data_IF_208519032302
#
_entry.id   IF_208519032302
#
_cell.length_a   1.000
_cell.length_b   1.000
_cell.length_c   1.000
_cell.angle_alpha   90.00
_cell.angle_beta   90.00
_cell.angle_gamma   90.00
#
_symmetry.space_group_name_H-M   'P 1'
#
loop_
_entity.id
_entity.type
_entity.pdbx_description
1 polymer ?
#
# COMPACT_ATOMS: atom_id res chain seq x y z
N UNK A 1 17.17 27.20 -8.88
CA UNK A 1 17.37 26.51 -9.84
C UNK A 1 18.25 25.33 -9.21
N UNK A 2 19.36 25.34 -8.21
CA UNK A 2 20.63 24.94 -7.82
C UNK A 2 19.93 24.01 -6.88
N UNK A 3 19.64 25.03 -5.73
CA UNK A 3 18.70 24.08 -4.22
C UNK A 3 17.86 23.37 -4.28
N UNK A 4 16.95 23.11 -5.52
CA UNK A 4 16.15 22.45 -5.70
C UNK A 4 16.55 21.25 -6.34
N UNK A 5 17.89 21.12 -7.27
CA UNK A 5 18.20 20.00 -7.61
C UNK A 5 18.83 19.41 -6.45
N UNK A 6 20.17 20.12 -5.65
CA UNK A 6 20.07 19.85 -4.63
C UNK A 6 19.29 18.89 -3.91
N UNK A 7 18.36 19.60 -3.08
CA UNK A 7 17.25 18.53 -2.60
C UNK A 7 16.58 17.42 -3.40
N UNK A 8 16.75 17.76 -4.67
CA UNK A 8 16.23 15.95 -5.38
C UNK A 8 17.56 15.09 -5.06
N UNK A 9 18.84 15.30 -5.21
CA UNK A 9 19.98 14.67 -5.49
C UNK A 9 19.63 13.96 -4.24
N UNK A 10 19.72 14.76 -3.06
CA UNK A 10 19.78 14.46 -1.20
C UNK A 10 18.49 13.38 -1.29
N UNK A 11 17.61 13.82 -1.60
CA UNK A 11 15.69 12.85 -1.45
C UNK A 11 16.93 11.30 -1.80
N UNK A 12 17.03 11.46 -3.74
CA UNK A 12 17.34 10.53 -4.49
C UNK A 12 18.39 9.89 -3.48
N UNK A 13 19.04 10.15 -2.98
CA UNK A 13 20.47 9.53 -2.29
C UNK A 13 20.33 8.72 -0.93
N UNK A 14 18.98 9.75 -0.30
CA UNK A 14 18.34 8.98 1.06
C UNK A 14 17.19 7.96 1.03
N UNK A 15 16.59 8.12 -0.69
CA UNK A 15 16.09 7.41 -0.88
C UNK A 15 16.52 5.66 -2.26
N UNK A 16 17.44 5.89 -2.36
CA UNK A 16 17.96 5.14 -3.70
C UNK A 16 19.32 4.75 -3.17
N UNK A 17 20.51 5.28 -2.21
CA UNK A 17 21.18 4.83 -1.42
C UNK A 17 21.67 3.82 -1.82
N UNK A 18 22.23 2.49 -0.83
CA UNK A 18 22.75 1.16 -1.71
C UNK A 18 21.40 0.52 -1.94
N UNK A 19 20.34 0.84 -2.18
CA UNK A 19 19.59 0.07 -2.20
C UNK A 19 18.93 -0.67 -3.27
N UNK A 20 18.27 -1.57 -4.02
CA UNK A 20 18.16 -1.93 -4.92
C UNK A 20 16.74 -1.56 -5.18
N UNK A 21 16.32 -0.85 -6.92
CA UNK A 21 14.69 -0.91 -7.31
C UNK A 21 13.60 -1.51 -6.81
N UNK A 22 14.37 -3.26 -6.38
CA UNK A 22 13.54 -3.76 -5.96
C UNK A 22 12.96 -3.68 -4.69
N UNK A 23 14.17 -3.78 -3.74
CA UNK A 23 14.19 -3.46 -2.65
C UNK A 23 13.28 -1.78 -1.97
N UNK A 24 13.57 -0.65 -2.71
CA UNK A 24 12.22 0.16 -2.84
C UNK A 24 10.95 -0.08 -3.00
N UNK A 25 10.67 -0.61 -3.85
CA UNK A 25 9.19 -1.14 -4.66
C UNK A 25 8.89 -1.92 -3.70
N UNK A 26 9.82 -2.78 -2.59
CA UNK A 26 9.12 -3.94 -2.10
C UNK A 26 8.73 -3.01 -0.67
N UNK A 27 9.62 -1.99 -0.27
CA UNK A 27 9.38 -0.92 0.82
C UNK A 27 7.81 -0.63 0.91
N UNK A 28 7.22 0.17 -0.62
CA UNK A 28 6.25 0.74 -0.85
C UNK A 28 5.24 -0.01 -0.28
N UNK A 29 4.97 -1.07 -1.70
CA UNK A 29 4.21 -2.32 -1.48
C UNK A 29 4.26 -2.94 -0.16
N UNK A 30 5.34 -3.06 0.67
CA UNK A 30 4.34 -3.45 2.30
C UNK A 30 3.99 -2.39 2.83
N UNK A 31 4.07 -0.70 2.82
CA UNK A 31 3.73 -0.05 3.69
C UNK A 31 2.29 0.30 3.07
N UNK A 32 2.21 -0.03 2.09
CA UNK A 32 1.04 0.17 0.80
C UNK A 32 -0.05 -0.51 1.26
N UNK A 33 0.38 -2.22 1.64
CA UNK A 33 -0.30 -3.10 2.12
C UNK A 33 -0.89 -2.97 3.97
N UNK A 34 -0.01 -2.78 4.56
CA UNK A 34 0.04 -2.29 5.75
C UNK A 34 -0.75 -1.56 6.60
N UNK A 35 -0.72 0.02 5.80
CA UNK A 35 -1.69 1.04 5.16
C UNK A 35 -2.96 0.92 5.32
N UNK A 36 -2.99 0.26 4.07
CA UNK A 36 -4.65 -0.77 3.78
C UNK A 36 -4.68 -1.34 4.30
N UNK A 37 -4.59 -2.14 4.91
CA UNK A 37 -5.37 -3.09 6.19
C UNK A 37 -6.15 -2.36 6.80
N UNK A 38 -7.06 -3.25 7.42
CA UNK A 38 -8.13 -2.42 8.38
C UNK A 38 -7.97 -2.38 9.95
N UNK A 39 -6.57 -1.72 10.15
CA UNK A 39 -5.60 -2.46 11.21
C UNK A 39 -6.62 -0.87 12.61
N UNK A 40 -7.43 -0.07 12.36
CA UNK A 40 -8.63 0.71 13.18
C UNK A 40 -6.61 1.75 13.88
N UNK A 41 -5.91 2.14 13.18
CA UNK A 41 -4.81 2.69 13.55
C UNK A 41 -3.11 2.03 13.88
N UNK A 42 -3.24 0.81 14.19
CA UNK A 42 -2.32 0.01 14.30
C UNK A 42 -1.02 0.08 13.11
N UNK A 43 -1.55 0.26 12.24
CA UNK A 43 -0.54 0.23 10.93
C UNK A 43 0.51 0.65 11.13
N UNK A 44 0.74 1.87 11.47
CA UNK A 44 2.03 2.14 11.80
C UNK A 44 3.14 1.60 12.73
N UNK A 45 2.54 0.55 14.14
CA UNK A 45 3.18 0.08 14.67
C UNK A 45 3.37 -1.47 13.71
N UNK A 46 2.48 -1.81 13.06
CA UNK A 46 3.07 -2.85 11.90
C UNK A 46 3.58 -2.44 11.05
N UNK A 47 3.82 -1.67 10.41
CA UNK A 47 4.91 -0.92 9.77
C UNK A 47 6.05 -0.98 10.41
N UNK A 48 6.45 -0.34 11.98
CA UNK A 48 7.44 -0.40 12.32
C UNK A 48 8.00 -1.86 12.84
N UNK A 49 7.28 -2.89 12.72
CA UNK A 49 6.96 -4.44 13.14
C UNK A 49 7.77 -4.96 12.11
N UNK A 50 7.46 -4.73 11.19
CA UNK A 50 8.11 -5.10 9.64
C UNK A 50 9.27 -4.77 9.52
N UNK A 51 9.65 -3.52 9.38
CA UNK A 51 11.25 -3.24 9.76
C UNK A 51 12.72 -4.38 10.20
N UNK A 52 11.90 -4.36 11.58
CA UNK A 52 12.80 -5.46 11.81
C UNK A 52 12.44 -6.67 11.86
N UNK A 53 11.57 -7.12 11.03
CA UNK A 53 11.03 -8.87 10.51
C UNK A 53 11.95 -8.61 9.03
N UNK A 54 11.88 -7.74 8.23
CA UNK A 54 12.73 -7.44 6.82
C UNK A 54 14.29 -6.36 6.88
N UNK A 55 15.00 -6.60 7.44
CA UNK A 55 15.71 -5.97 7.20
C UNK A 55 16.68 -5.17 6.05
N UNK A 56 16.16 -6.03 4.98
CA UNK A 56 17.19 -5.80 3.27
C UNK A 56 16.07 -4.76 2.84
N UNK A 57 14.70 -4.47 3.44
CA UNK A 57 14.01 -3.68 2.76
C UNK A 57 14.29 -2.25 2.77
N UNK A 58 13.89 -1.62 2.06
CA UNK A 58 14.08 -0.30 2.49
C UNK A 58 13.26 0.99 3.35
N UNK A 59 13.39 0.64 3.76
CA UNK A 59 12.80 1.24 5.75
C UNK A 59 12.34 2.85 5.44
N UNK A 60 12.98 4.09 5.22
CA UNK A 60 12.00 5.42 3.89
C UNK A 60 11.07 4.79 3.16
N UNK A 61 11.07 4.02 2.32
CA UNK A 61 10.04 3.39 1.42
C UNK A 61 8.79 2.78 2.44
N UNK A 62 8.97 2.55 3.45
CA UNK A 62 7.70 2.14 4.29
C UNK A 62 6.92 3.43 4.90
N UNK A 63 8.11 4.11 5.42
CA UNK A 63 7.05 5.14 6.17
C UNK A 63 6.73 6.08 5.10
N UNK A 64 7.53 6.00 4.13
CA UNK A 64 6.73 6.90 2.77
C UNK A 64 5.23 6.22 2.20
N UNK A 65 5.02 5.42 2.21
CA UNK A 65 3.79 4.76 1.88
C UNK A 65 2.68 5.20 3.18
N UNK A 66 3.19 4.77 4.16
CA UNK A 66 1.84 5.15 5.62
C UNK A 66 1.79 6.92 5.41
N UNK A 67 2.42 7.54 5.15
CA UNK A 67 2.38 8.71 4.85
C UNK A 67 1.23 9.17 3.79
N UNK A 68 1.38 8.36 2.39
CA UNK A 68 1.00 8.94 1.26
C UNK A 68 -1.00 8.07 1.36
N UNK A 69 -0.63 6.97 2.51
CA UNK A 69 -1.75 6.51 2.43
C UNK A 69 -2.65 6.54 3.79
N UNK A 70 -2.82 8.05 3.92
CA UNK A 70 -3.63 8.72 5.49
C UNK A 70 -4.90 8.21 5.40
N UNK A 71 -5.11 8.11 6.27
CA UNK A 71 -7.13 8.23 6.54
C UNK A 71 -8.27 8.97 5.85
N UNK A 72 -7.40 9.92 4.94
CA UNK A 72 -8.19 10.92 4.23
C UNK A 72 -8.33 9.66 2.50
N UNK A 73 -7.23 9.71 2.37
CA UNK A 73 -7.11 8.62 1.10
C UNK A 73 -7.57 7.28 1.00
N UNK A 74 -7.45 6.98 2.37
CA UNK A 74 -8.46 5.63 2.33
C UNK A 74 -9.97 5.78 2.47
N UNK A 75 -10.40 6.33 2.57
CA UNK A 75 -12.17 6.93 2.21
C UNK A 75 -12.49 6.68 1.41
N UNK A 76 -11.83 7.09 0.12
CA UNK A 76 -12.62 6.19 -1.34
C UNK A 76 -12.35 5.04 -1.28
N UNK A 77 -11.37 4.18 -0.77
CA UNK A 77 -10.94 2.94 -1.00
C UNK A 77 -11.87 2.16 -0.20
N UNK A 78 -12.16 3.07 1.07
CA UNK A 78 -13.23 1.73 1.85
C UNK A 78 -14.99 1.69 1.01
N UNK A 79 -15.17 3.40 0.47
CA UNK A 79 -16.48 3.18 -0.39
C UNK A 79 -16.10 2.22 -1.88
N UNK A 80 -15.22 2.29 -2.06
CA UNK A 80 -14.83 1.23 -3.85
C UNK A 80 -14.94 -0.18 -3.29
N UNK A 81 -14.53 -0.98 -1.80
CA UNK A 81 -14.45 -1.95 -1.26
C UNK A 81 -15.98 -2.15 -0.90
N UNK A 82 -16.86 -1.16 -0.24
CA UNK A 82 -17.90 -1.70 0.13
C UNK A 82 -18.55 -2.01 -1.48
N UNK A 83 -18.75 -0.94 -2.30
CA UNK A 83 -19.36 -1.12 -3.61
C UNK A 83 -18.96 -2.48 -4.67
N UNK A 84 -17.91 -2.42 -4.09
CA UNK A 84 -17.69 -4.06 -4.91
C UNK A 84 -17.66 -5.25 -3.81
N UNK A 85 -18.17 -5.13 -2.80
CA UNK A 85 -18.38 -6.39 -2.03
C UNK A 85 -20.18 -6.70 -2.26
N UNK A 86 -20.88 -5.43 -2.44
CA UNK A 86 -22.01 -5.53 -2.85
C UNK A 86 -22.74 -6.21 -4.32
N UNK A 87 -21.89 -5.65 -4.90
CA UNK A 87 -21.98 -6.37 -6.07
C UNK A 87 -21.12 -8.11 -6.86
N UNK A 88 -20.25 -8.84 -5.19
CA UNK A 88 -20.01 -9.81 -5.23
C UNK A 88 -20.74 -10.76 -4.61
N UNK A 89 -20.96 -10.31 -3.44
CA UNK A 89 -21.97 -10.68 -2.44
C UNK A 89 -23.81 -10.43 -3.01
N UNK A 90 -23.92 -11.32 -2.55
CA UNK A 90 -25.76 -11.25 -2.50
C UNK A 90 -26.60 -11.00 -1.49
N UNK A 91 -27.66 -10.72 -1.02
CA UNK A 91 -27.93 -9.84 0.23
C UNK A 91 -28.20 -11.02 1.44
N UNK A 92 -27.76 -12.57 0.74
CA UNK A 92 -28.47 -13.77 1.51
C UNK A 92 -26.95 -13.95 2.59
N UNK A 93 -27.11 -13.82 4.21
CA UNK A 93 -25.93 -14.38 4.44
C UNK A 93 -25.37 -15.43 3.96
N UNK A 94 -24.13 -16.03 4.05
CA UNK A 94 -23.61 -17.49 4.54
C UNK A 94 -24.09 -18.10 5.74
N UNK A 95 -24.25 -17.55 6.93
CA UNK A 95 -24.25 -18.01 8.15
C UNK A 95 -25.40 -17.51 8.65
N UNK A 96 -26.62 -17.63 9.22
CA UNK A 96 -27.53 -17.31 9.96
C UNK A 96 -27.27 -17.53 11.26
N UNK A 97 -27.81 -16.68 11.88
CA UNK A 97 -27.50 -16.59 13.56
C UNK A 97 -28.98 -16.33 13.73
N UNK A 98 -29.39 -16.32 15.04
CA UNK A 98 -30.71 -16.62 15.79
C UNK A 98 -31.23 -15.31 15.76
N UNK A 99 -29.59 -14.47 15.94
CA UNK A 99 -30.30 -12.93 16.22
C UNK A 99 -29.89 -11.92 15.15
N UNK A 100 -31.06 -11.32 14.38
CA UNK A 100 -30.98 -10.37 12.97
C UNK A 100 -29.81 -9.83 13.09
N UNK A 101 -29.45 -8.64 14.15
CA UNK A 101 -28.56 -7.85 14.41
C UNK A 101 -27.22 -8.06 14.22
N UNK A 102 -26.89 -9.36 14.22
CA UNK A 102 -25.37 -10.53 13.90
C UNK A 102 -25.52 -10.71 12.66
N UNK A 103 -26.87 -11.17 11.82
CA UNK A 103 -26.70 -11.37 10.23
C UNK A 103 -26.69 -10.35 9.87
N UNK A 104 -26.90 -8.99 10.38
CA UNK A 104 -26.40 -7.81 9.34
C UNK A 104 -24.95 -7.22 9.59
N UNK A 105 -24.22 -7.60 10.41
CA UNK A 105 -22.62 -7.70 10.89
C UNK A 105 -22.50 -7.95 10.33
N UNK A 106 -21.98 -9.69 10.29
CA UNK A 106 -21.70 -10.64 9.65
C UNK A 106 -21.41 -10.16 8.06
N UNK A 107 -22.88 -9.88 7.40
CA UNK A 107 -23.05 -9.94 5.70
C UNK A 107 -22.42 -8.76 5.73
N UNK A 108 -22.22 -7.38 6.59
CA UNK A 108 -21.81 -6.59 5.99
C UNK A 108 -20.27 -6.45 6.52
N UNK A 109 -19.59 -7.00 7.63
CA UNK A 109 -18.02 -7.07 7.71
C UNK A 109 -17.49 -8.37 6.54
N UNK A 110 -18.02 -9.13 6.07
CA UNK A 110 -17.48 -10.36 5.26
C UNK A 110 -17.34 -9.60 4.00
N UNK A 111 -18.58 -9.28 3.76
CA UNK A 111 -18.36 -8.68 2.39
C UNK A 111 -17.65 -7.37 1.72
N UNK A 112 -17.78 -6.39 3.38
CA UNK A 112 -16.59 -5.32 2.91
C UNK A 112 -15.02 -6.07 2.89
N UNK A 113 -14.68 -6.90 4.24
CA UNK A 113 -13.40 -7.30 4.29
C UNK A 113 -12.95 -7.99 2.91
N UNK A 114 -13.99 -8.75 2.42
CA UNK A 114 -12.81 -9.88 1.45
C UNK A 114 -13.22 -8.69 -0.04
N UNK A 115 -13.59 -7.74 -0.33
CA UNK A 115 -13.55 -7.29 -1.33
C UNK A 115 -12.89 -5.97 -1.00
N UNK A 116 -12.21 -5.73 0.04
CA UNK A 116 -11.26 -4.17 0.68
C UNK A 116 -10.04 -5.36 0.24
N UNK A 117 -9.54 -6.95 0.96
CA UNK A 117 -8.53 -7.32 0.53
C UNK A 117 -8.54 -7.55 -1.05
N UNK A 118 -9.11 -7.76 -1.73
CA UNK A 118 -9.29 -7.57 -3.39
C UNK A 118 -8.78 -6.10 -4.01
N UNK A 119 -9.13 -5.17 -3.09
CA UNK A 119 -8.64 -4.36 -4.01
C UNK A 119 -7.43 -3.60 -3.47
N UNK A 120 -6.90 -4.15 -2.22
CA UNK A 120 -5.23 -4.05 -1.30
C UNK A 120 -4.56 -4.57 -1.90
N UNK A 121 -4.89 -6.06 -2.58
CA UNK A 121 -4.08 -6.82 -3.15
C UNK A 121 -3.96 -5.70 -4.63
N UNK A 122 -4.40 -5.41 -5.00
CA UNK A 122 -4.45 -4.81 -6.48
C UNK A 122 -3.63 -3.83 -6.26
N UNK A 123 -4.10 -2.89 -5.58
CA UNK A 123 -3.31 -1.32 -5.13
C UNK A 123 -1.54 -2.02 -4.74
N UNK A 124 -1.51 -2.72 -4.19
CA UNK A 124 -0.11 -2.97 -3.68
C UNK A 124 0.72 -3.94 -4.64
N UNK A 125 -0.08 -4.52 -5.49
CA UNK A 125 0.91 -5.06 -6.52
C UNK A 125 0.96 -4.26 -7.46
N UNK A 126 -0.13 -3.29 -7.93
CA UNK A 126 0.26 -2.12 -9.13
C UNK A 126 1.30 -1.21 -8.51
N UNK A 127 0.96 -0.96 -6.94
CA UNK A 127 2.33 0.08 -6.40
C UNK A 127 3.60 -0.81 -6.31
N UNK A 128 4.09 -1.88 -6.42
CA UNK A 128 4.97 -2.69 -6.59
C UNK A 128 5.49 -2.77 -7.96
N UNK A 129 4.91 -3.09 -9.09
CA UNK A 129 5.35 -2.52 -10.12
C UNK A 129 5.63 -1.80 -11.35
N UNK A 130 4.62 -0.42 -10.79
CA UNK A 130 5.01 0.54 -11.35
C UNK A 130 6.55 1.55 -10.70
N UNK A 131 6.52 0.96 -9.17
CA UNK A 131 7.78 1.51 -8.50
C UNK A 131 9.12 0.96 -9.15
N UNK A 132 8.88 0.02 -9.12
CA UNK A 132 10.20 -1.17 -9.77
C UNK A 132 10.41 -0.36 -11.75
N UNK A 133 9.12 -0.54 -12.33
CA UNK A 133 9.52 -0.48 -13.55
C UNK A 133 10.28 1.66 -13.64
N UNK A 134 9.60 2.07 -12.65
CA UNK A 134 10.08 3.72 -12.90
C UNK A 134 11.35 3.61 -12.55
N UNK A 135 11.69 3.15 -11.41
CA UNK A 135 13.21 3.19 -10.51
C UNK A 135 13.95 2.26 -11.89
N UNK A 136 13.84 1.52 -12.51
CA UNK A 136 14.27 0.53 -13.52
C UNK A 136 14.70 1.74 -14.88
N UNK A 137 14.00 2.07 -15.23
CA UNK A 137 14.04 2.64 -16.37
C UNK A 137 14.62 4.27 -15.91
N UNK A 138 14.79 5.09 -14.81
CA UNK A 138 15.32 5.89 -14.78
C UNK A 138 16.63 5.94 -14.20
N UNK A 139 17.03 4.44 -13.55
CA UNK A 139 18.73 4.18 -13.75
C UNK A 139 19.40 3.82 -14.90
N UNK A 140 18.58 2.94 -16.34
CA UNK A 140 19.14 2.96 -17.21
C UNK A 140 18.99 4.27 -17.97
N UNK A 141 18.29 5.31 -17.96
CA UNK A 141 18.58 6.50 -18.39
C UNK A 141 19.43 7.52 -17.85
N UNK A 142 19.91 6.88 -16.70
CA UNK A 142 21.52 7.77 -16.33
C UNK A 142 22.56 7.19 -16.96
N UNK A 143 22.54 6.18 -17.40
CA UNK A 143 23.62 5.03 -18.42
C UNK A 143 24.03 5.42 -19.42
N UNK A 144 23.22 6.23 -20.30
CA UNK A 144 23.20 7.13 -21.60
C UNK A 144 23.60 8.02 -21.17
N UNK A 145 24.89 8.73 -21.95
CA UNK A 145 25.75 9.57 -21.83
C UNK A 145 25.09 10.59 -22.77
N UNK A 146 24.27 11.45 -22.65
CA UNK A 146 24.10 12.67 -23.82
C UNK A 146 25.29 12.35 -24.84
N UNK A 147 24.76 12.35 -26.19
CA UNK A 147 26.01 13.02 -27.26
C UNK A 147 25.89 14.25 -27.88
#
# INVERSE_FOLDING_TARGET
MKLTQKLQDEWTKLLLGDFTPHSIAMGLAIGTLVSLLPTFGFSALLGLLLIFIFPNINRPAIFISLIIWNPLVQIPIYAASFQLGSLLFSDAPLVKYDIEILNQIYSFTQRFLIAHLIIVSGITGMTYVVTRLVLTYKKFGKLTPSK
#
